data_IF_907096986690
#
_entry.id   IF_907096986690
#
_cell.length_a   1.000
_cell.length_b   1.000
_cell.length_c   1.000
_cell.angle_alpha   90.00
_cell.angle_beta   90.00
_cell.angle_gamma   90.00
#
_symmetry.space_group_name_H-M   'P 1'
#
loop_
_entity.id
_entity.type
_entity.pdbx_description
1 polymer ?
#
# COMPACT_ATOMS: atom_id res chain seq x y z
N UNK A 1 1.31 -42.51 -72.15
CA UNK A 1 0.81 -40.86 -72.08
C UNK A 1 1.78 -40.31 -71.05
N UNK A 2 1.71 -39.20 -72.00
CA UNK A 2 2.65 -37.58 -71.70
C UNK A 2 2.85 -37.50 -70.69
N UNK A 3 4.10 -37.04 -70.06
CA UNK A 3 5.36 -36.33 -70.00
C UNK A 3 4.91 -35.02 -69.74
N UNK A 4 5.44 -34.12 -69.01
CA UNK A 4 6.43 -32.95 -68.79
C UNK A 4 5.63 -31.71 -68.16
N UNK A 5 6.52 -31.32 -67.01
CA UNK A 5 6.44 -30.11 -66.54
C UNK A 5 6.41 -28.75 -66.98
N UNK A 6 6.29 -27.64 -66.71
CA UNK A 6 6.75 -26.18 -67.07
C UNK A 6 5.54 -25.74 -67.39
N UNK A 7 5.10 -23.96 -66.85
CA UNK A 7 6.24 -23.30 -67.09
C UNK A 7 5.82 -22.01 -66.02
N UNK A 8 6.51 -21.02 -66.01
CA UNK A 8 6.23 -19.42 -65.54
C UNK A 8 5.83 -18.40 -66.22
N UNK A 9 5.19 -17.79 -65.82
CA UNK A 9 4.60 -16.31 -66.51
C UNK A 9 5.01 -15.13 -65.36
N UNK A 10 5.58 -13.71 -65.84
CA UNK A 10 5.69 -12.82 -65.21
C UNK A 10 5.21 -11.71 -66.58
N UNK A 11 5.01 -10.91 -66.21
CA UNK A 11 4.75 -9.90 -67.08
C UNK A 11 4.95 -8.19 -65.98
N UNK A 12 6.03 -7.85 -66.69
CA UNK A 12 6.41 -6.49 -66.71
C UNK A 12 5.42 -5.28 -66.80
N UNK A 13 5.41 -3.95 -66.39
CA UNK A 13 5.86 -2.63 -66.63
C UNK A 13 4.17 -1.92 -66.40
N UNK A 14 4.63 -0.51 -65.58
CA UNK A 14 5.73 0.06 -65.31
C UNK A 14 5.47 1.57 -64.51
N UNK A 15 6.76 2.30 -65.19
CA UNK A 15 6.94 3.18 -63.69
C UNK A 15 5.76 4.76 -64.56
N UNK A 16 5.25 5.57 -63.45
CA UNK A 16 5.83 7.07 -63.48
C UNK A 16 5.87 8.07 -62.19
N UNK A 17 6.15 8.69 -62.12
CA UNK A 17 7.18 9.67 -60.92
C UNK A 17 6.03 10.19 -59.77
N UNK A 18 6.28 10.36 -58.46
CA UNK A 18 6.29 11.51 -57.68
C UNK A 18 5.25 12.53 -57.73
N UNK A 19 4.26 13.05 -56.50
CA UNK A 19 4.65 14.90 -56.40
C UNK A 19 3.89 14.80 -54.73
N UNK A 20 4.82 14.83 -53.55
CA UNK A 20 4.29 15.72 -52.25
C UNK A 20 2.84 16.07 -51.72
N UNK A 21 2.89 15.49 -50.56
CA UNK A 21 2.01 15.78 -49.73
C UNK A 21 1.90 15.25 -48.18
N UNK A 22 2.14 16.07 -47.31
CA UNK A 22 2.80 15.56 -46.25
C UNK A 22 1.26 16.26 -45.25
N UNK A 23 0.75 15.08 -44.73
CA UNK A 23 0.78 15.04 -43.06
C UNK A 23 -0.10 14.48 -42.12
N UNK A 24 -0.14 14.20 -41.41
CA UNK A 24 -0.68 14.01 -40.20
C UNK A 24 -1.16 12.18 -40.18
N UNK A 25 -1.00 11.27 -39.44
CA UNK A 25 -1.08 10.23 -39.07
C UNK A 25 -0.67 9.98 -37.51
N UNK A 26 -1.05 10.45 -36.73
CA UNK A 26 -1.10 10.64 -35.30
C UNK A 26 -1.74 10.69 -34.85
N UNK A 27 -3.19 10.80 -34.67
CA UNK A 27 -4.18 10.93 -33.56
C UNK A 27 -5.81 9.99 -33.41
N UNK A 28 -5.65 8.97 -34.06
CA UNK A 28 -6.72 8.02 -34.09
C UNK A 28 -6.92 7.12 -32.55
N UNK A 29 -6.04 6.10 -32.22
CA UNK A 29 -5.70 5.89 -31.06
C UNK A 29 -5.91 6.10 -29.72
N UNK A 30 -6.00 7.17 -29.08
CA UNK A 30 -5.98 7.87 -28.06
C UNK A 30 -7.36 8.29 -27.59
N UNK A 31 -8.32 7.94 -28.67
CA UNK A 31 -9.53 8.24 -28.15
C UNK A 31 -10.50 7.22 -27.94
N UNK A 32 -10.40 5.58 -28.40
CA UNK A 32 -11.05 4.72 -28.20
C UNK A 32 -10.90 3.80 -26.99
N UNK A 33 -9.69 4.21 -25.89
CA UNK A 33 -9.31 3.80 -24.82
C UNK A 33 -10.19 4.58 -23.75
N UNK A 34 -10.17 5.59 -23.88
CA UNK A 34 -11.19 5.90 -22.84
C UNK A 34 -12.84 5.98 -23.07
N UNK A 35 -13.34 5.09 -23.76
CA UNK A 35 -14.83 4.76 -23.57
C UNK A 35 -15.43 3.03 -23.51
N UNK A 36 -14.09 2.81 -22.83
CA UNK A 36 -15.17 0.84 -22.46
C UNK A 36 -15.07 1.11 -20.72
N UNK A 37 -16.32 1.68 -20.27
CA UNK A 37 -17.06 1.40 -19.45
C UNK A 37 -17.08 1.74 -18.52
N UNK A 38 -17.10 3.01 -17.96
CA UNK A 38 -17.63 3.26 -16.43
C UNK A 38 -18.62 2.63 -15.67
N UNK A 39 -17.95 1.40 -15.33
CA UNK A 39 -19.17 0.57 -13.69
C UNK A 39 -17.88 1.56 -13.22
N UNK A 40 -19.46 2.51 -12.37
CA UNK A 40 -18.56 3.16 -11.05
C UNK A 40 -17.51 2.34 -10.51
N UNK A 41 -16.47 3.18 -9.88
CA UNK A 41 -15.31 2.15 -9.62
C UNK A 41 -15.90 1.86 -7.96
N UNK A 42 -16.12 0.24 -8.07
CA UNK A 42 -16.27 -0.33 -6.47
C UNK A 42 -15.16 0.35 -5.37
N UNK A 43 -15.50 0.75 -4.69
CA UNK A 43 -14.97 1.91 -3.50
C UNK A 43 -15.42 1.30 -1.79
N UNK A 44 -14.16 0.78 -1.60
CA UNK A 44 -14.73 0.21 0.07
C UNK A 44 -13.39 0.97 0.97
N UNK A 45 -13.96 1.33 2.21
CA UNK A 45 -13.55 1.65 3.25
C UNK A 45 -12.50 1.07 4.31
N UNK A 46 -11.14 1.33 4.64
CA UNK A 46 -9.96 0.80 5.27
C UNK A 46 -10.39 1.90 6.44
N UNK A 47 -10.88 1.79 7.87
CA UNK A 47 -11.19 2.86 8.90
C UNK A 47 -10.15 2.37 9.37
N UNK A 48 -9.71 3.35 10.05
CA UNK A 48 -8.97 4.44 12.08
C UNK A 48 -9.67 2.83 12.28
N UNK A 49 -8.82 2.21 13.12
CA UNK A 49 -8.72 1.01 14.48
C UNK A 49 -8.81 2.10 15.49
N UNK A 50 -9.93 2.14 16.10
CA UNK A 50 -10.14 2.72 17.82
C UNK A 50 -10.08 2.19 18.69
N UNK A 51 -9.38 0.64 18.49
CA UNK A 51 -8.52 0.40 19.74
C UNK A 51 -7.62 -0.62 19.41
N UNK A 52 -6.71 -0.88 19.99
CA UNK A 52 -6.04 -1.96 19.80
C UNK A 52 -6.18 -3.61 19.11
N UNK A 53 -5.77 -4.24 18.41
CA UNK A 53 -5.99 -5.27 17.64
C UNK A 53 -4.99 -6.56 17.95
N UNK A 54 -5.63 -7.60 18.55
CA UNK A 54 -4.42 -8.74 19.15
C UNK A 54 -4.60 -9.89 17.95
N UNK A 55 -3.51 -10.00 17.10
CA UNK A 55 -3.59 -10.99 16.14
C UNK A 55 -3.75 -12.50 16.88
N UNK A 56 -5.03 -12.87 16.89
CA UNK A 56 -5.54 -13.78 17.23
C UNK A 56 -6.11 -15.12 16.01
N UNK A 57 -6.46 -14.56 15.09
CA UNK A 57 -7.30 -14.97 13.98
C UNK A 57 -8.64 -14.58 14.56
N UNK A 58 -9.42 -14.16 15.37
CA UNK A 58 -10.89 -13.81 15.46
C UNK A 58 -10.92 -12.20 15.47
N UNK A 59 -12.04 -11.87 15.32
CA UNK A 59 -12.90 -10.19 15.00
C UNK A 59 -13.45 -9.94 16.17
N UNK A 60 -12.92 -9.97 17.63
CA UNK A 60 -13.48 -9.91 18.72
C UNK A 60 -13.62 -8.17 18.99
N UNK A 61 -12.64 -7.54 18.64
CA UNK A 61 -12.38 -6.41 18.81
C UNK A 61 -13.68 -5.45 18.38
N UNK A 62 -13.64 -4.20 18.85
CA UNK A 62 -14.62 -3.59 18.74
C UNK A 62 -14.36 -2.32 17.72
N UNK A 63 -12.76 -2.50 17.17
CA UNK A 63 -12.07 -2.08 16.20
C UNK A 63 -12.62 -2.45 14.50
N UNK A 64 -12.80 -4.01 15.15
CA UNK A 64 -13.16 -4.84 13.71
C UNK A 64 -15.07 -4.73 13.53
N UNK A 65 -15.51 -4.90 15.00
CA UNK A 65 -17.28 -4.84 14.55
C UNK A 65 -17.32 -3.34 13.69
N UNK A 66 -16.53 -1.95 14.38
CA UNK A 66 -17.00 -0.74 13.32
C UNK A 66 -16.18 -1.06 11.81
N UNK A 67 -15.48 -1.70 11.42
CA UNK A 67 -14.64 -2.16 9.98
C UNK A 67 -16.00 -2.54 8.89
N UNK A 68 -16.13 -1.44 8.03
CA UNK A 68 -16.05 -1.94 6.99
C UNK A 68 -16.78 -3.39 6.71
N UNK A 69 -17.56 -4.17 6.59
CA UNK A 69 -17.14 -5.87 5.35
C UNK A 69 -17.54 -6.01 4.28
N UNK A 70 -16.75 -6.67 3.81
CA UNK A 70 -16.66 -6.63 2.36
C UNK A 70 -16.67 -8.40 2.22
N UNK A 71 -18.32 -8.53 1.72
CA UNK A 71 -18.70 -9.70 1.16
C UNK A 71 -18.79 -9.98 -0.15
N UNK A 72 -18.58 -9.31 -0.75
CA UNK A 72 -19.10 -9.55 -2.62
C UNK A 72 -17.95 -10.42 -3.00
N UNK A 73 -17.62 -11.36 -2.24
CA UNK A 73 -16.61 -12.47 -3.29
C UNK A 73 -17.32 -12.63 -4.59
N UNK A 74 -17.20 -12.57 -5.69
CA UNK A 74 -17.60 -13.40 -7.37
C UNK A 74 -16.85 -13.50 -7.96
N UNK A 75 -17.03 -14.28 -9.44
CA UNK A 75 -16.51 -14.67 -10.73
C UNK A 75 -16.51 -13.65 -10.98
N UNK A 76 -16.17 -12.44 -11.70
CA UNK A 76 -16.05 -11.54 -12.71
C UNK A 76 -15.55 -11.45 -14.04
N UNK A 77 -14.32 -12.71 -14.41
CA UNK A 77 -14.26 -13.09 -15.73
C UNK A 77 -15.37 -13.97 -16.26
N UNK A 78 -16.20 -14.31 -15.52
CA UNK A 78 -17.62 -14.75 -16.27
C UNK A 78 -18.29 -13.66 -16.73
N UNK A 79 -18.00 -12.54 -16.85
CA UNK A 79 -18.89 -11.31 -17.22
C UNK A 79 -20.58 -11.69 -17.27
N UNK A 80 -21.32 -11.80 -18.24
CA UNK A 80 -22.29 -11.92 -18.00
C UNK A 80 -23.17 -12.82 -17.23
N UNK A 81 -22.17 -13.64 -17.26
CA UNK A 81 -22.71 -14.97 -16.26
C UNK A 81 -22.32 -14.84 -14.56
N UNK A 82 -21.44 -13.94 -14.04
CA UNK A 82 -21.16 -13.33 -13.15
C UNK A 82 -21.67 -13.92 -11.93
N UNK A 83 -21.36 -13.99 -10.69
CA UNK A 83 -22.03 -15.37 -10.13
C UNK A 83 -21.02 -14.60 -8.43
N UNK A 84 -21.64 -15.11 -7.44
CA UNK A 84 -21.13 -15.07 -5.87
C UNK A 84 -19.61 -16.55 -6.05
N UNK A 85 -19.17 -16.68 -5.36
CA UNK A 85 -18.54 -17.53 -5.47
C UNK A 85 -19.66 -18.93 -4.48
N UNK A 86 -19.39 -20.15 -4.28
CA UNK A 86 -20.19 -21.20 -3.84
C UNK A 86 -20.06 -20.90 -2.33
N UNK A 87 -19.19 -20.54 -1.36
CA UNK A 87 -18.85 -20.93 0.00
C UNK A 87 -18.63 -19.35 0.59
N UNK A 88 -19.25 -18.84 1.62
CA UNK A 88 -19.18 -17.18 1.94
C UNK A 88 -18.13 -16.41 2.16
N UNK A 89 -17.28 -15.54 1.97
CA UNK A 89 -16.24 -14.39 2.31
C UNK A 89 -16.72 -13.49 3.16
N UNK A 90 -15.95 -13.16 3.86
CA UNK A 90 -16.00 -11.47 4.56
C UNK A 90 -15.16 -11.32 5.03
N UNK A 91 -14.73 -10.10 4.31
CA UNK A 91 -13.10 -9.93 4.82
C UNK A 91 -13.57 -8.40 6.09
N UNK A 92 -12.47 -7.66 6.57
CA UNK A 92 -12.80 -6.29 6.67
C UNK A 92 -11.25 -6.09 6.99
N UNK A 93 -10.95 -4.76 6.70
CA UNK A 93 -9.71 -3.97 6.50
C UNK A 93 -9.91 -2.72 7.50
N UNK A 94 -8.51 -2.61 8.33
CA UNK A 94 -8.27 -1.27 9.37
C UNK A 94 -6.97 -1.11 9.43
N UNK A 95 -6.94 0.26 9.85
CA UNK A 95 -5.65 1.09 9.34
C UNK A 95 -4.54 1.38 11.13
N UNK A 96 -3.86 1.74 11.08
CA UNK A 96 -3.31 2.69 12.11
C UNK A 96 -2.32 3.29 11.62
N UNK A 97 -1.46 4.15 12.72
CA UNK A 97 -0.19 4.94 12.26
C UNK A 97 0.75 3.72 12.30
N UNK A 98 0.64 2.99 12.82
CA UNK A 98 1.83 1.04 12.77
C UNK A 98 1.79 0.52 11.64
N UNK A 99 0.47 0.22 11.49
CA UNK A 99 0.03 -1.04 10.68
C UNK A 99 -1.58 -0.81 9.36
N UNK A 100 -1.21 -1.42 8.36
CA UNK A 100 -2.43 -2.62 7.65
C UNK A 100 -2.80 -3.55 8.37
N UNK A 101 -4.18 -3.47 8.82
CA UNK A 101 -4.67 -4.45 9.57
C UNK A 101 -5.48 -5.35 8.40
N UNK A 102 -5.81 -6.83 8.72
CA UNK A 102 -6.98 -7.84 7.40
C UNK A 102 -7.44 -8.68 8.55
N UNK A 103 -8.42 -8.62 8.28
CA UNK A 103 -9.58 -9.91 8.74
C UNK A 103 -10.21 -10.72 7.54
N UNK A 104 -10.10 -11.88 7.09
CA UNK A 104 -11.10 -12.87 6.52
C UNK A 104 -11.42 -13.64 6.90
N UNK A 105 -13.29 -14.07 7.31
CA UNK A 105 -13.77 -15.39 7.20
C UNK A 105 -14.22 -16.39 6.05
N UNK A 106 -14.14 -17.25 6.11
CA UNK A 106 -14.24 -18.20 4.68
C UNK A 106 -14.87 -19.37 5.35
N UNK A 107 -16.23 -19.66 5.09
CA UNK A 107 -16.81 -21.05 5.05
C UNK A 107 -16.20 -21.75 3.72
N UNK A 108 -15.95 -22.74 4.70
CA UNK A 108 -15.22 -24.26 3.69
C UNK A 108 -15.46 -25.22 4.02
N UNK A 109 -15.50 -26.53 3.19
CA UNK A 109 -16.26 -28.00 3.54
C UNK A 109 -15.13 -28.62 3.66
N UNK A 110 -13.78 -28.65 2.73
CA UNK A 110 -12.64 -29.04 2.60
C UNK A 110 -11.43 -28.64 2.97
N UNK A 111 -11.05 -28.16 3.89
CA UNK A 111 -9.97 -27.36 4.39
C UNK A 111 -8.49 -28.19 3.89
N UNK A 112 -8.12 -27.31 2.55
CA UNK A 112 -7.10 -28.19 2.10
C UNK A 112 -5.49 -27.06 2.19
N UNK A 113 -4.68 -27.30 3.03
CA UNK A 113 -2.93 -27.09 2.94
C UNK A 113 -1.76 -27.31 3.02
N UNK A 114 -0.95 -27.96 2.21
CA UNK A 114 0.02 -28.57 2.60
C UNK A 114 1.50 -28.16 2.26
N UNK A 115 1.48 -26.92 1.53
CA UNK A 115 2.43 -25.61 1.53
C UNK A 115 2.42 -25.30 3.06
N UNK A 116 3.60 -25.53 3.56
CA UNK A 116 4.11 -24.90 4.72
C UNK A 116 4.93 -24.21 5.15
N UNK A 117 5.91 -24.08 4.30
CA UNK A 117 7.26 -23.14 3.81
C UNK A 117 6.84 -21.66 3.64
N UNK A 118 6.87 -20.63 4.46
CA UNK A 118 7.39 -19.34 4.22
C UNK A 118 7.71 -19.22 2.75
N UNK A 119 6.90 -18.40 2.04
CA UNK A 119 7.04 -17.79 0.13
C UNK A 119 6.87 -19.34 -0.30
N UNK A 120 6.44 -20.38 -0.04
CA UNK A 120 5.79 -21.57 -1.09
C UNK A 120 5.06 -21.11 -1.69
N UNK A 121 4.43 -21.72 -2.32
CA UNK A 121 3.42 -21.65 -3.35
C UNK A 121 2.17 -21.90 -2.92
N UNK A 122 1.91 -21.20 -2.05
CA UNK A 122 0.31 -20.82 -1.50
C UNK A 122 -0.63 -21.14 -2.11
N UNK A 123 -0.90 -20.39 -3.36
CA UNK A 123 -2.25 -20.89 -4.04
C UNK A 123 -2.07 -22.37 -4.42
N UNK A 124 -1.33 -23.49 -4.56
CA UNK A 124 -1.64 -24.63 -4.30
C UNK A 124 -2.94 -25.18 -3.43
N UNK A 125 -2.88 -24.50 -2.69
CA UNK A 125 -3.98 -24.57 -1.50
C UNK A 125 -5.48 -23.97 -1.36
N UNK A 126 -5.47 -23.88 -0.19
CA UNK A 126 -6.71 -22.77 0.47
C UNK A 126 -5.97 -21.48 0.93
N UNK A 127 -6.05 -20.32 -0.18
CA UNK A 127 -5.23 -19.16 0.44
C UNK A 127 -5.92 -18.10 0.62
N UNK A 128 -6.43 -17.15 0.67
CA UNK A 128 -6.39 -15.68 1.23
C UNK A 128 -5.54 -15.07 0.81
N UNK A 129 -5.89 -14.02 -0.56
CA UNK A 129 -4.96 -12.98 -1.40
C UNK A 129 -5.04 -11.81 -0.99
N UNK A 130 -4.25 -10.91 -1.16
CA UNK A 130 -4.35 -9.30 -0.79
C UNK A 130 -3.32 -8.69 -1.76
N UNK A 131 -3.88 -7.95 -2.80
CA UNK A 131 -2.93 -6.89 -3.50
C UNK A 131 -3.29 -5.97 -3.27
N UNK A 132 -2.19 -5.33 -3.18
CA UNK A 132 -2.40 -3.71 -2.76
C UNK A 132 -1.46 -2.93 -4.47
N UNK A 133 -1.64 -1.63 -4.97
CA UNK A 133 -1.17 -1.23 -5.89
C UNK A 133 -1.18 0.30 -5.30
N UNK A 134 -0.49 0.58 -4.06
CA UNK A 134 -0.43 2.04 -4.13
C UNK A 134 0.11 3.59 -4.52
N UNK A 135 0.89 3.62 -5.04
CA UNK A 135 1.38 4.41 -5.59
C UNK A 135 0.43 4.31 -7.62
N UNK A 136 0.09 5.45 -7.84
CA UNK A 136 -0.31 5.30 -9.31
C UNK A 136 0.64 5.71 -10.23
N UNK A 137 1.63 6.48 -9.87
CA UNK A 137 2.83 7.09 -10.41
C UNK A 137 4.32 5.74 -10.33
N UNK A 138 3.63 4.76 -9.64
CA UNK A 138 4.77 3.84 -9.65
C UNK A 138 4.07 2.28 -10.07
N UNK A 139 4.75 1.76 -11.30
CA UNK A 139 4.29 0.72 -11.87
C UNK A 139 4.60 -1.10 -10.57
N UNK A 140 5.08 -0.56 -9.55
CA UNK A 140 4.89 -1.63 -8.59
C UNK A 140 3.85 -1.92 -7.85
N UNK A 141 3.65 -3.31 -7.00
CA UNK A 141 2.79 -3.79 -6.74
C UNK A 141 2.93 -4.49 -5.41
N UNK A 142 2.07 -4.85 -4.71
CA UNK A 142 2.55 -5.77 -3.59
C UNK A 142 1.44 -6.95 -3.85
N UNK A 143 1.80 -8.56 -3.60
CA UNK A 143 1.09 -9.48 -3.61
C UNK A 143 1.31 -10.36 -2.42
N UNK A 144 0.67 -11.07 -1.64
CA UNK A 144 0.00 -11.19 0.10
C UNK A 144 -0.61 -12.64 -0.20
N UNK A 145 -0.46 -13.85 0.85
CA UNK A 145 -1.31 -14.66 0.69
C UNK A 145 -0.82 -15.16 2.27
N UNK A 146 -2.02 -15.87 2.43
CA UNK A 146 -2.00 -16.63 3.87
C UNK A 146 -2.86 -17.89 3.93
N UNK A 147 -2.50 -18.90 3.94
CA UNK A 147 -2.82 -20.23 3.48
C UNK A 147 -3.92 -20.59 4.65
N UNK A 148 -4.55 -21.38 4.35
CA UNK A 148 -5.43 -22.05 5.62
C UNK A 148 -4.64 -23.33 6.65
N UNK A 149 -2.99 -23.06 6.22
CA UNK A 149 -1.96 -23.97 7.76
C UNK A 149 -1.53 -22.28 7.95
N UNK A 150 -1.93 -21.13 7.90
CA UNK A 150 -1.16 -20.24 8.66
C UNK A 150 0.40 -19.53 7.40
N UNK A 151 0.44 -20.38 6.39
CA UNK A 151 1.75 -20.03 5.58
C UNK A 151 1.42 -19.41 5.09
N UNK A 152 2.35 -17.94 5.24
CA UNK A 152 2.98 -16.82 4.41
C UNK A 152 3.17 -16.25 3.15
N UNK A 153 3.38 -16.22 2.36
CA UNK A 153 3.52 -15.61 0.83
C UNK A 153 3.44 -14.11 1.00
N UNK A 154 4.22 -13.66 0.80
CA UNK A 154 4.29 -11.84 0.56
C UNK A 154 5.72 -11.77 -0.37
N UNK A 155 5.30 -10.47 -1.26
CA UNK A 155 6.38 -10.39 -2.39
C UNK A 155 5.90 -8.90 -3.18
N UNK A 156 6.71 -8.28 -3.28
CA UNK A 156 6.66 -6.76 -4.19
C UNK A 156 7.12 -7.28 -5.43
N UNK A 157 6.07 -6.98 -6.37
CA UNK A 157 6.24 -7.21 -7.97
C UNK A 157 6.48 -5.88 -8.71
N UNK A 158 7.59 -5.51 -8.86
CA UNK A 158 8.33 -4.41 -9.56
C UNK A 158 7.49 -3.80 -10.53
N UNK A 159 7.27 -4.37 -11.36
CA UNK A 159 6.33 -4.30 -12.56
C UNK A 159 5.91 -5.54 -13.26
N UNK A 160 4.31 -5.29 -13.37
CA UNK A 160 3.52 -6.72 -13.98
C UNK A 160 4.53 -6.73 -15.76
N UNK A 161 4.67 -8.59 -15.56
CA UNK A 161 5.03 -8.81 -16.58
C UNK A 161 6.58 -8.42 -17.01
N UNK A 162 7.41 -8.21 -15.81
CA UNK A 162 8.69 -8.47 -16.02
C UNK A 162 9.11 -9.51 -15.28
N UNK A 163 8.79 -10.53 -14.77
CA UNK A 163 8.73 -11.62 -13.91
C UNK A 163 7.76 -12.35 -13.18
N UNK A 164 7.97 -13.02 -12.23
CA UNK A 164 6.06 -13.23 -11.12
C UNK A 164 7.40 -13.85 -9.77
N UNK A 165 6.64 -14.74 -9.52
CA UNK A 165 7.32 -15.32 -7.67
C UNK A 165 8.72 -15.93 -7.83
N UNK A 166 8.72 -16.71 -9.01
CA UNK A 166 10.35 -17.25 -9.08
C UNK A 166 11.38 -16.32 -9.32
N UNK A 167 11.37 -15.05 -9.72
CA UNK A 167 12.10 -14.02 -9.60
C UNK A 167 12.26 -13.00 -8.52
N UNK A 168 10.98 -12.79 -8.02
CA UNK A 168 10.92 -11.54 -6.95
C UNK A 168 10.40 -12.39 -5.68
N UNK A 169 10.35 -13.85 -5.11
CA UNK A 169 9.98 -14.07 -3.74
C UNK A 169 10.66 -13.62 -2.98
N UNK A 170 12.42 -13.75 -3.57
CA UNK A 170 13.45 -13.53 -2.71
C UNK A 170 13.56 -11.90 -2.44
N UNK A 171 13.26 -10.94 -3.08
CA UNK A 171 13.21 -9.65 -2.89
C UNK A 171 12.88 -9.22 -1.86
N UNK A 172 13.92 -9.04 -0.70
CA UNK A 172 13.68 -8.12 0.66
C UNK A 172 12.49 -9.07 1.56
N UNK A 173 12.39 -8.65 2.87
CA UNK A 173 11.75 -9.05 4.11
C UNK A 173 10.55 -8.58 4.22
N UNK A 174 9.34 -8.68 4.34
CA UNK A 174 8.27 -8.63 4.90
C UNK A 174 8.06 -8.97 6.33
N UNK A 175 6.99 -7.81 7.07
CA UNK A 175 6.99 -8.04 8.08
C UNK A 175 5.36 -8.39 8.91
N UNK A 176 4.87 -9.41 8.03
CA UNK A 176 3.97 -9.61 7.80
C UNK A 176 3.56 -10.44 9.30
N UNK A 177 2.51 -10.24 9.90
CA UNK A 177 2.05 -11.36 11.51
C UNK A 177 0.55 -11.76 10.63
N UNK A 178 0.44 -13.05 10.99
CA UNK A 178 -1.01 -13.83 11.33
C UNK A 178 -1.25 -14.63 11.78
N UNK A 179 -2.31 -14.65 12.04
CA UNK A 179 -2.87 -15.76 12.92
C UNK A 179 -4.34 -16.79 12.26
N UNK A 180 -4.52 -17.81 12.63
CA UNK A 180 -5.64 -18.80 11.87
C UNK A 180 -5.99 -19.28 12.58
N UNK A 181 -7.28 -19.39 12.58
CA UNK A 181 -8.37 -20.52 13.16
C UNK A 181 -9.09 -21.08 12.11
N UNK A 182 -9.12 -22.19 12.64
CA UNK A 182 -9.82 -23.35 12.11
C UNK A 182 -10.55 -23.75 12.31
N UNK A 183 -11.84 -24.03 11.33
CA UNK A 183 -13.32 -24.90 12.19
C UNK A 183 -13.65 -25.98 11.42
N UNK A 184 -12.41 -26.71 11.60
CA UNK A 184 -12.31 -28.02 10.58
C UNK A 184 -11.05 -28.80 10.93
N UNK A 185 -10.85 -29.93 10.03
CA UNK A 185 -9.57 -30.72 9.68
C UNK A 185 -8.35 -30.44 9.28
N UNK A 186 -7.47 -29.83 9.06
CA UNK A 186 -6.91 -29.91 7.86
C UNK A 186 -6.23 -31.06 7.40
N UNK A 187 -6.54 -31.18 6.01
CA UNK A 187 -5.91 -32.10 4.72
C UNK A 187 -6.80 -33.35 4.87
N UNK A 188 -8.04 -33.21 5.59
CA UNK A 188 -8.45 -34.65 5.40
C UNK A 188 -10.32 -34.34 4.90
N UNK A 189 -9.55 -34.75 3.68
CA UNK A 189 -11.02 -34.55 2.75
C UNK A 189 -12.15 -35.29 2.81
N UNK A 190 -11.67 -36.93 3.61
CA UNK A 190 -13.13 -37.76 3.98
C UNK A 190 -14.09 -36.82 4.95
N UNK A 191 -13.77 -35.69 5.69
CA UNK A 191 -14.57 -35.40 6.53
C UNK A 191 -15.35 -33.79 6.21
N UNK A 192 -15.80 -33.20 7.15
CA UNK A 192 -16.90 -32.05 6.57
C UNK A 192 -16.22 -30.89 7.77
N UNK A 193 -15.59 -29.95 7.09
CA UNK A 193 -15.12 -28.61 7.68
C UNK A 193 -16.32 -27.21 7.45
N UNK A 194 -16.21 -26.53 8.47
CA UNK A 194 -17.32 -25.24 8.72
C UNK A 194 -16.32 -24.16 8.04
N UNK A 195 -14.82 -24.23 7.79
CA UNK A 195 -14.03 -23.27 7.52
C UNK A 195 -13.18 -22.84 8.49
N UNK A 196 -12.57 -21.89 7.78
CA UNK A 196 -11.20 -21.00 8.54
C UNK A 196 -11.47 -19.46 8.63
N UNK A 197 -10.47 -18.79 9.67
CA UNK A 197 -10.37 -17.85 9.40
C UNK A 197 -8.83 -16.93 9.63
N UNK A 198 -8.49 -16.20 9.07
CA UNK A 198 -6.84 -14.95 8.67
C UNK A 198 -7.13 -13.91 9.57
N UNK A 199 -6.42 -13.46 10.48
CA UNK A 199 -5.95 -12.07 10.86
C UNK A 199 -5.01 -12.13 10.67
N UNK A 200 -4.28 -10.00 10.32
CA UNK A 200 -3.13 -10.60 10.57
C UNK A 200 -2.50 -8.54 10.05
N UNK A 201 -1.43 -8.40 10.20
CA UNK A 201 -0.93 -6.99 10.26
C UNK A 201 0.08 -6.79 9.28
N UNK A 202 0.62 -5.53 9.00
CA UNK A 202 1.49 -5.54 8.38
C UNK A 202 2.22 -4.02 8.84
N UNK A 203 3.39 -3.66 8.93
CA UNK A 203 4.00 -2.49 9.50
C UNK A 203 3.97 -1.96 8.24
N UNK A 204 3.99 -0.42 8.66
CA UNK A 204 3.73 0.64 6.77
C UNK A 204 5.21 0.88 6.23
N UNK A 205 6.01 -0.05 7.20
CA UNK A 205 7.42 0.28 6.61
C UNK A 205 7.56 -0.60 5.38
N UNK A 206 6.85 -1.84 5.11
CA UNK A 206 7.30 -2.86 4.17
C UNK A 206 6.36 -2.16 3.35
N UNK A 207 4.93 -1.30 2.94
CA UNK A 207 5.19 -0.58 1.68
C UNK A 207 5.80 1.08 1.47
N UNK A 208 7.06 0.50 2.14
CA UNK A 208 7.90 1.99 1.49
C UNK A 208 8.75 2.18 0.04
N UNK A 209 8.72 1.35 -0.86
CA UNK A 209 8.47 1.11 -2.35
C UNK A 209 7.75 2.10 -3.08
N UNK A 210 6.78 2.04 -2.30
CA UNK A 210 5.53 2.33 -3.22
C UNK A 210 5.14 4.10 -2.68
N UNK A 211 5.58 4.28 -1.89
CA UNK A 211 5.51 5.37 -0.39
C UNK A 211 5.03 5.50 0.96
N UNK A 212 5.05 4.37 1.55
CA UNK A 212 4.86 3.76 2.79
C UNK A 212 3.24 3.95 3.17
N UNK A 213 3.13 5.10 4.07
CA UNK A 213 1.30 4.95 5.02
C UNK A 213 0.77 5.85 3.81
N UNK A 214 -0.14 5.37 4.02
CA UNK A 214 -1.43 6.17 3.31
C UNK A 214 -1.53 7.86 4.00
N UNK A 215 -2.09 8.72 3.30
CA UNK A 215 -2.33 9.85 4.13
C UNK A 215 -4.44 9.41 4.36
N UNK A 216 -4.87 10.23 5.20
CA UNK A 216 -5.96 10.35 5.64
C UNK A 216 -6.98 10.47 4.26
N UNK A 217 -8.15 9.70 3.56
CA UNK A 217 -8.53 9.84 2.42
C UNK A 217 -8.09 9.88 1.06
N UNK A 218 -7.27 9.01 1.54
CA UNK A 218 -5.84 8.30 0.11
C UNK A 218 -6.77 7.51 -0.37
N UNK A 219 -6.72 7.12 -1.53
CA UNK A 219 -7.30 5.36 -1.84
C UNK A 219 -6.38 4.55 -2.95
N UNK A 220 -6.47 3.64 -2.57
CA UNK A 220 -5.37 2.96 -3.17
C UNK A 220 -6.40 1.56 -4.31
N UNK A 221 -5.71 1.50 -5.36
CA UNK A 221 -6.01 -0.05 -6.24
C UNK A 221 -6.05 -1.09 -5.48
N UNK A 222 -6.85 -1.69 -4.88
CA UNK A 222 -6.54 -3.47 -4.17
C UNK A 222 -7.43 -4.31 -4.54
N UNK A 223 -7.01 -5.32 -4.43
CA UNK A 223 -8.00 -6.76 -4.39
C UNK A 223 -7.80 -7.73 -3.10
N UNK A 224 -9.10 -8.31 -2.82
CA UNK A 224 -9.19 -9.07 -1.88
C UNK A 224 -9.83 -10.53 -2.82
N UNK A 225 -8.58 -11.53 -2.96
CA UNK A 225 -9.46 -12.93 -3.61
C UNK A 225 -8.56 -14.13 -2.97
N UNK A 226 -9.52 -15.09 -3.10
CA UNK A 226 -9.27 -16.55 -2.39
C UNK A 226 -9.60 -17.64 -3.53
N UNK A 227 -8.55 -18.78 -3.08
CA UNK A 227 -8.43 -19.87 -3.92
C UNK A 227 -9.43 -21.04 -3.11
N UNK A 228 -10.54 -21.39 -3.03
CA UNK A 228 -11.46 -22.30 -2.47
C UNK A 228 -10.64 -24.00 -3.15
N UNK A 229 -9.95 -24.58 -2.65
CA UNK A 229 -10.10 -25.84 -2.93
C UNK A 229 -11.07 -27.22 -2.09
N UNK A 230 -11.76 -28.19 -3.71
CA UNK A 230 -12.71 -28.81 -2.39
C UNK A 230 -12.65 -29.78 -3.42
N UNK A 231 -12.52 -31.66 -3.02
CA UNK A 231 -13.34 -32.67 -3.21
C UNK A 231 -13.89 -32.81 -4.16
N UNK A 232 -15.09 -31.87 -3.75
CA UNK A 232 -16.52 -31.81 -5.12
C UNK A 232 -16.25 -30.66 -5.90
N UNK A 233 -15.12 -29.78 -5.89
CA UNK A 233 -14.95 -28.80 -7.75
C UNK A 233 -14.09 -29.89 -8.65
N UNK A 234 -14.18 -28.88 -9.80
CA UNK A 234 -13.07 -28.97 -10.80
C UNK A 234 -12.23 -28.09 -10.71
N UNK A 235 -10.94 -28.66 -9.80
CA UNK A 235 -10.11 -27.56 -9.57
C UNK A 235 -10.63 -26.39 -8.44
N UNK A 236 -9.90 -25.43 -8.37
CA UNK A 236 -10.06 -24.38 -7.26
C UNK A 236 -11.13 -23.28 -7.83
N UNK A 237 -12.15 -23.11 -7.02
CA UNK A 237 -13.02 -22.09 -7.22
C UNK A 237 -12.39 -20.79 -6.52
N UNK A 238 -11.97 -20.02 -7.74
CA UNK A 238 -11.42 -18.60 -7.72
C UNK A 238 -12.11 -17.41 -7.40
N UNK A 239 -12.67 -16.43 -6.64
CA UNK A 239 -13.39 -15.74 -6.07
C UNK A 239 -12.59 -14.03 -5.67
N UNK A 240 -13.27 -12.89 -5.99
CA UNK A 240 -12.84 -11.87 -5.52
C UNK A 240 -13.39 -11.03 -4.89
N UNK A 241 -13.46 -9.83 -4.24
CA UNK A 241 -14.18 -8.63 -4.34
C UNK A 241 -13.62 -7.27 -5.34
N UNK A 242 -12.38 -7.51 -6.28
CA UNK A 242 -12.63 -6.62 -7.17
C UNK A 242 -13.48 -6.46 -8.36
N UNK A 243 -13.37 -5.71 -9.14
CA UNK A 243 -14.25 -5.91 -10.60
C UNK A 243 -13.72 -6.68 -11.66
N UNK A 244 -12.24 -6.50 -12.20
CA UNK A 244 -12.07 -8.27 -12.15
C UNK A 244 -12.56 -9.08 -13.99
N UNK A 245 -13.38 -7.58 -14.16
CA UNK A 245 -14.39 -8.58 -15.35
C UNK A 245 -13.84 -8.03 -16.45
N UNK A 246 -12.78 -7.25 -17.00
CA UNK A 246 -12.30 -6.91 -18.33
C UNK A 246 -11.86 -7.79 -19.07
N UNK A 247 -11.41 -9.14 -18.28
CA UNK A 247 -10.92 -10.22 -19.48
C UNK A 247 -11.78 -11.21 -19.18
N UNK A 248 -11.52 -12.21 -19.81
CA UNK A 248 -12.45 -13.58 -19.74
C UNK A 248 -11.84 -14.38 -19.31
N UNK A 249 -11.21 -14.54 -18.44
CA UNK A 249 -10.14 -15.47 -17.20
C UNK A 249 -9.90 -14.81 -16.02
N UNK A 250 -9.44 -15.53 -14.89
CA UNK A 250 -9.16 -14.91 -13.57
C UNK A 250 -7.60 -14.52 -13.89
N UNK A 251 -7.23 -13.27 -13.73
CA UNK A 251 -5.81 -12.60 -13.59
C UNK A 251 -5.78 -11.34 -12.13
N UNK A 252 -6.00 -12.36 -10.66
CA UNK A 252 -5.64 -11.03 -10.01
C UNK A 252 -4.05 -9.83 -10.14
N UNK A 253 -3.30 -10.07 -11.30
CA UNK A 253 -2.57 -9.19 -11.12
C UNK A 253 -2.92 -8.44 -12.42
N UNK A 254 -4.40 -7.97 -12.67
CA UNK A 254 -4.63 -7.47 -13.77
C UNK A 254 -5.05 -6.25 -12.46
N UNK A 255 -4.45 -5.29 -12.08
CA UNK A 255 -4.10 -4.16 -11.59
C UNK A 255 -5.40 -2.92 -11.66
N UNK A 256 -5.57 -3.14 -12.95
CA UNK A 256 -6.50 -2.02 -13.92
C UNK A 256 -7.88 -1.97 -13.72
N UNK A 257 -8.28 -3.54 -12.81
CA UNK A 257 -9.78 -3.64 -12.63
C UNK A 257 -9.88 -3.59 -11.48
N UNK A 258 -8.61 -3.24 -10.75
CA UNK A 258 -9.18 -3.36 -8.94
C UNK A 258 -9.76 -2.30 -8.42
N UNK A 259 -10.67 -2.98 -7.10
CA UNK A 259 -11.44 -2.06 -6.23
C UNK A 259 -10.50 -0.55 -5.98
N UNK A 260 -11.51 0.51 -5.30
CA UNK A 260 -10.32 1.30 -4.41
C UNK A 260 -10.66 1.63 -2.65
N UNK A 261 -9.77 1.07 -2.16
CA UNK A 261 -9.56 1.07 -0.82
C UNK A 261 -8.90 2.36 -0.08
N UNK A 262 -10.65 3.21 0.04
CA UNK A 262 -10.22 4.79 0.94
C UNK A 262 -9.53 4.84 2.42
N UNK A 263 -8.42 5.36 2.93
CA UNK A 263 -8.48 5.14 4.24
C UNK A 263 -8.94 6.23 5.11
N UNK A 264 -9.90 5.92 6.06
CA UNK A 264 -10.88 6.46 6.85
C UNK A 264 -10.09 7.36 7.42
N UNK A 265 -9.70 8.18 8.22
CA UNK A 265 -9.24 8.54 9.23
C UNK A 265 -9.87 8.48 10.62
N UNK A 266 -9.35 9.09 12.24
CA UNK A 266 -10.07 8.57 12.90
C UNK A 266 -11.62 9.64 13.09
N UNK A 267 -12.34 9.20 13.35
CA UNK A 267 -13.40 10.23 13.43
C UNK A 267 -13.70 10.84 14.53
N UNK A 268 -13.46 12.16 14.65
CA UNK A 268 -14.20 13.37 15.32
C UNK A 268 -15.58 12.61 15.92
N UNK A 269 -15.87 12.81 17.39
CA UNK A 269 -17.03 12.49 17.84
C UNK A 269 -17.73 13.51 17.63
N UNK A 270 -19.13 13.28 16.84
CA UNK A 270 -20.26 14.11 16.52
C UNK A 270 -20.99 14.82 17.53
N UNK A 271 -20.79 14.92 18.88
CA UNK A 271 -21.48 15.27 19.65
C UNK A 271 -21.06 16.50 20.37
N UNK A 272 -20.54 17.50 20.67
CA UNK A 272 -20.24 18.33 20.98
C UNK A 272 -20.91 19.76 20.89
N UNK A 273 -21.66 19.65 19.66
CA UNK A 273 -22.29 21.27 19.71
C UNK A 273 -23.71 20.97 19.25
N UNK A 274 -24.83 21.45 20.08
CA UNK A 274 -26.51 21.70 20.24
C UNK A 274 -26.60 21.61 21.32
N UNK A 275 -27.16 22.57 22.44
CA UNK A 275 -28.07 22.92 22.91
C UNK A 275 -27.78 23.83 24.05
N UNK A 276 -28.76 25.22 24.34
CA UNK A 276 -28.50 26.31 24.52
C UNK A 276 -28.59 26.57 26.25
N UNK A 277 -27.98 28.12 26.61
CA UNK A 277 -28.42 28.26 27.81
C UNK A 277 -30.01 28.05 28.44
N UNK A 278 -29.86 28.14 29.74
CA UNK A 278 -30.58 28.74 31.03
C UNK A 278 -30.24 28.01 32.39
N UNK A 279 -30.59 28.83 33.50
CA UNK A 279 -30.24 28.50 34.50
C UNK A 279 -30.49 27.42 36.00
N UNK A 280 -29.72 26.87 36.79
CA UNK A 280 -29.62 26.44 38.22
C UNK A 280 -30.99 26.03 38.85
N UNK A 281 -30.10 24.96 39.17
CA UNK A 281 -31.03 24.58 40.66
C UNK A 281 -31.81 24.09 41.32
N UNK A 282 -31.83 22.90 41.38
CA UNK A 282 -32.01 21.97 42.42
C UNK A 282 -31.72 20.74 42.19
N UNK A 283 -30.90 20.53 43.61
CA UNK A 283 -30.48 18.54 43.77
C UNK A 283 -31.18 18.06 45.17
N UNK A 284 -31.80 16.90 44.73
CA UNK A 284 -31.62 15.95 45.64
C UNK A 284 -30.68 14.63 44.99
N UNK A 285 -30.04 14.03 45.96
CA UNK A 285 -28.66 12.53 45.54
C UNK A 285 -29.53 11.68 46.17
N UNK A 286 -29.97 9.91 46.28
CA UNK A 286 -28.21 9.47 45.56
C UNK A 286 -28.76 8.41 45.12
N UNK A 287 -27.96 7.49 44.59
CA UNK A 287 -26.74 7.13 44.24
C UNK A 287 -26.19 6.41 43.55
N UNK A 288 -25.02 5.96 42.88
CA UNK A 288 -24.59 4.93 42.41
C UNK A 288 -24.11 5.51 40.69
N UNK A 289 -23.27 6.55 40.20
CA UNK A 289 -23.21 7.08 38.73
C UNK A 289 -22.47 7.93 39.10
N UNK A 290 -21.17 8.14 38.11
CA UNK A 290 -19.97 9.49 38.48
C UNK A 290 -21.04 9.67 36.71
N UNK A 291 -22.28 11.07 37.38
CA UNK A 291 -22.67 11.83 37.15
C UNK A 291 -22.00 13.08 35.94
N UNK A 292 -20.82 13.31 36.03
CA UNK A 292 -19.89 14.37 35.65
C UNK A 292 -18.30 13.90 35.46
N UNK A 293 -17.75 13.88 34.07
CA UNK A 293 -16.36 13.47 34.52
C UNK A 293 -15.48 15.06 35.03
N UNK A 294 -15.04 14.73 36.01
CA UNK A 294 -13.85 16.06 36.50
C UNK A 294 -13.02 15.41 35.75
N UNK A 295 -12.51 16.69 35.17
CA UNK A 295 -11.22 16.87 33.83
C UNK A 295 -10.26 16.79 34.82
N UNK A 296 -9.02 16.25 34.76
CA UNK A 296 -7.98 16.19 35.66
C UNK A 296 -7.26 17.69 35.02
N UNK A 297 -7.56 18.72 35.26
CA UNK A 297 -6.62 19.55 35.03
C UNK A 297 -5.50 19.71 35.69
N UNK A 298 -4.80 19.52 36.37
CA UNK A 298 -3.91 19.19 36.88
C UNK A 298 -3.50 17.79 35.80
N UNK A 299 -2.98 17.84 34.59
CA UNK A 299 -1.94 16.74 34.22
C UNK A 299 -0.38 17.23 34.00
N UNK A 300 0.34 16.03 34.71
CA UNK A 300 1.69 16.12 34.39
C UNK A 300 2.31 15.59 33.22
N UNK A 301 0.92 15.24 32.55
CA UNK A 301 1.81 14.41 30.97
C UNK A 301 0.98 15.36 29.89
N UNK A 302 2.06 16.79 29.34
CA UNK A 302 1.52 17.38 28.03
C UNK A 302 1.95 16.78 27.08
N UNK A 303 0.64 16.34 26.35
CA UNK A 303 0.75 16.00 24.79
C UNK A 303 -0.82 16.05 24.12
N UNK A 304 -0.80 17.00 23.30
CA UNK A 304 -1.95 17.56 22.63
C UNK A 304 -2.47 16.98 21.68
N UNK A 305 -4.10 16.92 21.82
CA UNK A 305 -4.96 17.23 20.49
C UNK A 305 -4.22 17.93 19.54
N UNK A 306 -2.98 18.50 18.81
CA UNK A 306 -3.17 19.29 18.15
C UNK A 306 -4.62 19.56 17.22
N UNK A 307 -4.53 20.36 16.85
CA UNK A 307 -5.67 20.79 15.18
C UNK A 307 -4.36 20.39 13.89
N UNK A 308 -5.29 20.74 13.19
CA UNK A 308 -4.29 20.03 11.87
C UNK A 308 -3.35 21.73 11.85
N UNK A 309 -2.04 21.59 11.57
CA UNK A 309 -0.96 22.62 11.34
C UNK A 309 -2.00 23.62 10.38
N UNK A 310 -1.53 24.88 10.79
CA UNK A 310 -1.68 26.06 10.23
C UNK A 310 -1.12 25.91 8.59
N UNK A 311 -0.04 25.40 8.67
CA UNK A 311 0.79 25.21 7.44
C UNK A 311 1.04 23.46 7.01
N UNK A 312 0.74 23.41 5.42
CA UNK A 312 0.59 22.26 4.96
C UNK A 312 2.36 22.25 4.08
N UNK A 313 2.81 21.38 4.55
CA UNK A 313 3.89 20.98 3.86
C UNK A 313 4.40 21.17 2.37
N UNK A 314 4.93 21.53 1.78
CA UNK A 314 5.44 21.89 0.48
C UNK A 314 6.97 21.44 0.31
N UNK A 315 7.04 20.41 -1.14
CA UNK A 315 8.15 20.51 -1.41
C UNK A 315 9.07 21.37 -1.62
N UNK A 316 10.29 22.20 -0.37
CA UNK A 316 11.14 23.58 -0.33
C UNK A 316 12.17 23.56 -1.42
N UNK A 317 12.66 21.79 -1.83
CA UNK A 317 13.32 22.06 -3.05
C UNK A 317 13.38 20.83 -3.96
N UNK A 318 12.51 20.96 -5.07
CA UNK A 318 12.05 19.86 -5.98
C UNK A 318 13.00 19.26 -6.80
N UNK A 319 13.92 20.42 -6.83
CA UNK A 319 15.22 19.51 -7.92
C UNK A 319 16.65 19.29 -6.87
N UNK A 320 16.99 19.35 -5.49
CA UNK A 320 17.36 18.95 -4.65
C UNK A 320 17.27 16.96 -4.55
N UNK A 321 18.39 16.51 -4.96
CA UNK A 321 18.57 15.12 -5.06
C UNK A 321 19.83 14.47 -4.01
N UNK A 322 18.91 14.05 -3.12
CA UNK A 322 19.80 13.50 -1.72
C UNK A 322 19.95 11.54 -1.88
N UNK A 323 20.86 11.59 -1.42
CA UNK A 323 21.08 10.13 -1.95
C UNK A 323 21.33 9.48 -0.03
N UNK A 324 20.05 9.09 0.42
CA UNK A 324 20.29 8.61 1.81
C UNK A 324 20.31 10.00 2.55
N UNK A 325 19.95 10.80 2.70
CA UNK A 325 19.76 11.94 4.10
C UNK A 325 19.61 11.37 5.28
N UNK A 326 20.65 11.89 5.77
CA UNK A 326 20.57 11.62 7.22
C UNK A 326 19.89 12.56 8.66
N UNK A 327 20.59 13.75 8.00
CA UNK A 327 20.51 14.97 9.02
C UNK A 327 20.62 16.05 8.24
N UNK A 328 19.30 17.40 9.35
CA UNK A 328 19.43 18.45 8.42
C UNK A 328 19.53 19.57 9.46
N UNK A 329 19.65 20.97 8.98
CA UNK A 329 20.15 21.89 9.86
C UNK A 329 20.30 23.19 9.57
N UNK A 330 19.92 24.45 9.75
CA UNK A 330 19.55 25.47 9.25
C UNK A 330 20.73 25.81 9.61
N UNK A 331 22.20 26.66 8.89
CA UNK A 331 23.28 27.40 9.42
C UNK A 331 22.89 28.32 10.22
N UNK A 332 23.60 28.42 11.57
CA UNK A 332 23.22 29.69 12.29
C UNK A 332 23.60 30.60 11.76
N UNK A 333 22.54 32.38 11.83
CA UNK A 333 22.85 33.42 11.34
C UNK A 333 23.09 33.33 9.15
N UNK A 334 22.58 32.64 8.44
CA UNK A 334 22.38 32.35 7.65
C UNK A 334 20.91 32.45 6.69
N UNK A 335 21.13 32.17 5.74
CA UNK A 335 20.03 31.28 4.72
C UNK A 335 20.05 30.02 4.24
N UNK A 336 21.21 29.45 4.72
CA UNK A 336 21.86 28.49 3.90
C UNK A 336 20.84 26.88 5.11
N UNK A 337 20.64 25.64 4.26
CA UNK A 337 20.93 24.77 5.29
C UNK A 337 21.89 23.56 4.74
N UNK A 338 22.32 23.42 6.18
CA UNK A 338 23.42 22.08 5.86
C UNK A 338 22.64 20.81 5.74
N UNK A 339 23.16 19.52 5.47
CA UNK A 339 22.59 18.24 5.26
C UNK A 339 23.79 17.75 5.57
N UNK A 340 23.91 16.07 5.77
CA UNK A 340 24.66 14.96 6.00
C UNK A 340 23.97 13.63 5.09
N UNK A 341 24.13 13.48 4.02
CA UNK A 341 23.65 12.21 3.53
C UNK A 341 24.61 11.38 3.02
N UNK A 342 24.48 10.07 2.45
CA UNK A 342 25.32 8.61 2.21
C UNK A 342 25.12 8.21 0.89
N UNK A 343 26.40 7.69 0.21
CA UNK A 343 26.13 7.31 -0.80
C UNK A 343 25.19 6.05 -0.95
N UNK A 344 25.18 5.39 0.18
CA UNK A 344 24.22 3.85 0.34
C UNK A 344 23.93 3.81 2.28
N UNK A 345 23.13 2.93 2.26
CA UNK A 345 22.58 2.64 3.53
C UNK A 345 24.30 2.28 4.31
N UNK A 346 24.32 3.01 5.22
CA UNK A 346 25.50 2.62 6.48
C UNK A 346 26.92 3.06 5.51
N UNK A 347 26.86 3.52 4.56
CA UNK A 347 27.85 4.02 3.79
C UNK A 347 28.94 5.65 4.00
N UNK A 348 29.97 5.88 3.25
CA UNK A 348 30.25 7.02 3.14
C UNK A 348 29.62 8.04 2.60
N UNK A 349 29.72 9.05 4.27
CA UNK A 349 29.06 10.33 4.18
C UNK A 349 29.55 11.60 3.60
N UNK A 350 28.85 12.20 3.39
CA UNK A 350 28.82 14.00 2.99
C UNK A 350 28.24 15.01 3.60
N UNK A 351 28.93 15.70 4.13
CA UNK A 351 28.51 17.11 4.61
C UNK A 351 28.53 17.92 3.55
N UNK A 352 27.28 18.63 3.73
CA UNK A 352 26.65 19.38 1.69
C UNK A 352 25.63 20.42 2.39
N UNK A 353 25.68 21.83 1.89
CA UNK A 353 24.73 22.83 2.06
C UNK A 353 24.22 23.26 1.06
N UNK A 354 22.82 23.74 0.80
CA UNK A 354 22.21 25.02 0.05
C UNK A 354 21.51 25.78 0.55
N UNK A 355 21.60 26.95 -0.38
CA UNK A 355 20.37 27.89 -0.20
C UNK A 355 19.46 28.40 0.14
N UNK A 356 18.47 28.60 0.71
CA UNK A 356 17.28 28.55 1.49
C UNK A 356 16.92 30.13 1.04
N UNK A 357 17.56 30.87 0.33
CA UNK A 357 17.14 32.11 -0.22
C UNK A 357 16.42 32.30 -1.54
N UNK A 358 15.29 32.78 -1.60
CA UNK A 358 14.05 32.46 -3.05
C UNK A 358 14.59 33.93 -3.79
N UNK A 359 14.60 33.08 -5.44
CA UNK A 359 15.36 34.49 -5.70
C UNK A 359 13.84 34.46 -6.89
N UNK A 360 13.33 35.55 -7.10
CA UNK A 360 12.07 36.56 -7.30
C UNK A 360 11.41 34.85 -7.45
N UNK A 361 11.14 34.56 -6.22
CA UNK A 361 9.80 33.87 -5.93
C UNK A 361 9.69 32.21 -6.31
N UNK A 362 11.39 31.89 -6.88
CA UNK A 362 11.35 30.62 -7.42
C UNK A 362 12.40 30.16 -6.16
N UNK A 363 11.83 28.38 -5.89
CA UNK A 363 13.44 27.79 -5.16
C UNK A 363 14.79 27.97 -5.80
N UNK A 364 15.24 28.32 -4.09
CA UNK A 364 16.88 28.48 -4.62
C UNK A 364 17.10 27.52 -5.34
N UNK A 365 17.76 27.42 -6.72
CA UNK A 365 19.10 26.78 -7.80
C UNK A 365 19.54 26.14 -6.76
N UNK A 366 19.24 24.58 -7.07
CA UNK A 366 20.04 23.43 -5.98
C UNK A 366 21.56 23.16 -6.12
N UNK A 367 21.88 24.40 -6.49
CA UNK A 367 23.51 24.74 -5.65
C UNK A 367 24.46 23.93 -4.91
N UNK A 368 24.54 22.90 -5.11
CA UNK A 368 24.47 21.99 -3.11
C UNK A 368 26.23 22.29 -3.34
N UNK A 369 26.58 22.74 -2.02
CA UNK A 369 28.23 22.80 -2.15
C UNK A 369 28.87 21.79 -0.98
N UNK A 370 29.60 21.13 -1.60
CA UNK A 370 30.27 19.54 -0.63
C UNK A 370 31.02 20.80 -0.09
N UNK A 371 31.00 20.41 1.61
CA UNK A 371 32.10 20.80 2.12
C UNK A 371 33.09 19.48 3.10
N UNK A 372 32.33 18.55 3.10
CA UNK A 372 33.30 17.79 3.78
C UNK A 372 32.93 16.13 3.06
N UNK A 373 33.56 15.24 2.25
CA UNK A 373 33.15 13.78 2.72
C UNK A 373 34.28 13.19 3.57
N UNK A 374 33.27 12.02 3.97
CA UNK A 374 33.72 11.22 5.41
C UNK A 374 33.56 9.66 4.89
N UNK A 375 34.64 9.40 5.17
CA UNK A 375 34.72 7.79 4.48
C UNK A 375 34.49 7.12 6.03
N UNK A 376 33.13 7.31 6.41
CA UNK A 376 32.67 6.78 7.58
C UNK A 376 31.66 7.18 7.46
N UNK A 377 31.03 6.44 8.73
CA UNK A 377 29.15 6.40 8.93
C UNK A 377 29.14 7.80 9.62
N UNK A 378 28.52 8.52 9.59
CA UNK A 378 28.22 10.07 10.25
C UNK A 378 26.94 10.00 10.75
N UNK A 379 26.34 10.73 11.87
CA UNK A 379 24.98 10.50 12.17
C UNK A 379 24.40 11.81 12.20
N UNK A 380 25.20 12.79 12.61
CA UNK A 380 24.93 14.26 13.23
C UNK A 380 25.78 15.12 12.74
N UNK A 381 25.17 16.34 12.90
CA UNK A 381 25.85 17.74 12.76
C UNK A 381 25.95 18.60 14.15
N UNK A 382 26.96 19.19 14.88
CA UNK A 382 26.52 20.19 15.44
C UNK A 382 27.52 21.65 15.35
N UNK A 383 26.84 22.90 15.29
CA UNK A 383 27.46 23.76 15.50
C UNK A 383 28.20 24.70 16.55
N UNK A 384 29.48 25.01 16.37
CA UNK A 384 30.33 25.63 17.77
C UNK A 384 29.14 26.88 18.45
N UNK A 385 29.07 27.00 19.41
CA UNK A 385 28.14 27.91 19.36
C UNK A 385 28.42 29.30 19.13
N UNK A 386 29.70 29.20 19.17
CA UNK A 386 30.24 30.95 18.17
C UNK A 386 30.48 30.54 16.88
N UNK A 387 29.33 29.50 16.30
CA UNK A 387 30.32 28.83 14.86
C UNK A 387 30.12 30.57 13.51
N UNK A 388 29.22 31.46 14.36
CA UNK A 388 29.55 33.05 13.21
C UNK A 388 30.29 33.47 13.65
N UNK A 389 31.41 33.35 14.40
CA UNK A 389 32.79 34.05 14.77
C UNK A 389 33.90 33.25 14.06
N UNK A 390 34.10 31.62 14.21
CA UNK A 390 34.94 30.87 14.39
C UNK A 390 34.68 29.85 12.91
N UNK A 391 33.68 29.17 12.81
CA UNK A 391 33.23 28.33 11.34
C UNK A 391 33.55 26.50 11.96
N UNK A 392 33.44 26.53 13.13
CA UNK A 392 33.64 25.06 13.50
C UNK A 392 32.44 24.48 13.35
N UNK A 393 32.48 23.15 13.00
CA UNK A 393 30.90 22.31 13.04
C UNK A 393 32.11 20.82 13.67
N UNK A 394 31.26 20.32 14.52
CA UNK A 394 31.24 18.86 14.71
C UNK A 394 30.62 17.74 14.11
N UNK A 395 31.13 16.80 13.51
CA UNK A 395 30.46 15.78 12.87
C UNK A 395 30.71 14.32 13.72
N UNK A 396 29.16 13.83 14.00
CA UNK A 396 29.23 12.80 14.61
C UNK A 396 29.56 11.32 13.95
N UNK A 397 30.31 10.79 14.48
CA UNK A 397 30.86 9.84 13.16
C UNK A 397 30.51 8.07 14.45
N UNK A 398 30.38 7.34 13.53
CA UNK A 398 30.48 6.07 14.08
C UNK A 398 31.34 4.14 13.60
N UNK A 399 32.11 5.24 13.68
CA UNK A 399 34.04 4.63 13.51
C UNK A 399 34.06 4.43 11.88
N UNK A 400 35.54 4.20 11.31
CA UNK A 400 35.78 4.01 10.06
C UNK A 400 34.69 2.72 9.41
N UNK A 401 34.79 3.02 8.25
CA UNK A 401 34.35 1.97 7.18
C UNK A 401 35.29 0.67 7.32
N UNK A 402 34.85 -0.70 7.53
CA UNK A 402 35.70 -2.00 7.45
C UNK A 402 35.61 -2.06 6.40
#
# INVERSE_FOLDING_TARGET
MLARAVGLLLILAGWCAALSGANCWAADDATKVAAAGARGAVEYECRWASSPITIDGKADEAAWQAAQMIDRFTLPWLQADERPSRTATRARLLWDSGYLYFFAEMEDTDLYADVTEHDGKTWENDVFELFFKPADDKPGYYELQVNAAGTVMDMFIPRRGSGGFNRYIADGRFHIESQVVRRGTLNRWQDKDEGWSVEGRMPWTDFYRTGGRPAVDEAWPFALCRYDYSVAFEGPELSTCAPLGSLKHADFHHYEDYARLKFIGPQKDAGASKANSAEANTVKSRGYGIERFTPLTTSRVVGSPEPPPPYKAERAFPQLKLSWPIFATAEPGSSRLMFLDQTRSSGPSRVARVSMAKDGGKPATADVETLLEVDAIAYSLAFHPQFAENGYLYVGLNGPLS
#
